data_IF_419695128897
#
_entry.id   IF_419695128897
#
_cell.length_a   1.000
_cell.length_b   1.000
_cell.length_c   1.000
_cell.angle_alpha   90.00
_cell.angle_beta   90.00
_cell.angle_gamma   90.00
#
_symmetry.space_group_name_H-M   'P 1'
#
loop_
_entity.id
_entity.type
_entity.pdbx_description
1 polymer ?
#
# COMPACT_ATOMS: atom_id res chain seq x y z
N UNK A 1 -35.26 39.76 25.18
CA UNK A 1 -35.41 38.59 24.59
C UNK A 1 -34.95 38.26 23.21
N UNK A 2 -33.76 37.68 23.35
CA UNK A 2 -33.20 37.03 21.87
C UNK A 2 -31.17 36.72 21.90
N UNK A 3 -30.73 37.39 22.85
CA UNK A 3 -29.12 37.07 23.03
C UNK A 3 -28.94 35.77 23.44
N UNK A 4 -29.84 35.13 24.45
CA UNK A 4 -29.27 33.99 24.87
C UNK A 4 -29.51 32.70 24.29
N UNK A 5 -31.27 33.35 23.35
CA UNK A 5 -31.52 32.24 22.57
C UNK A 5 -30.46 31.98 21.21
N UNK A 6 -29.77 33.40 20.84
CA UNK A 6 -28.68 33.31 20.25
C UNK A 6 -27.72 32.59 19.97
N UNK A 7 -27.22 33.00 21.29
CA UNK A 7 -26.38 31.97 21.61
C UNK A 7 -26.34 30.91 21.64
N UNK A 8 -27.17 29.95 22.91
CA UNK A 8 -27.26 28.74 22.33
C UNK A 8 -27.73 28.04 21.10
N UNK A 9 -28.22 28.64 19.95
CA UNK A 9 -28.09 28.20 18.51
C UNK A 9 -26.67 28.49 18.48
N UNK A 10 -25.91 29.11 18.20
CA UNK A 10 -24.40 29.23 18.21
C UNK A 10 -23.64 27.99 19.01
N UNK A 11 -24.23 27.87 19.70
CA UNK A 11 -23.13 26.59 20.67
C UNK A 11 -24.05 25.58 20.03
N UNK A 12 -25.28 25.30 19.74
CA UNK A 12 -25.73 23.76 19.64
C UNK A 12 -25.20 24.01 17.90
N UNK A 13 -24.83 24.77 17.19
CA UNK A 13 -24.40 24.66 15.51
C UNK A 13 -23.25 24.09 15.43
N UNK A 14 -21.99 24.81 16.69
CA UNK A 14 -20.46 24.77 16.81
C UNK A 14 -20.59 23.45 17.42
N UNK A 15 -21.10 23.01 18.66
CA UNK A 15 -20.79 21.65 18.86
C UNK A 15 -21.44 20.54 18.02
N UNK A 16 -22.91 20.66 17.66
CA UNK A 16 -23.39 19.25 16.42
C UNK A 16 -22.66 19.60 15.68
N UNK A 17 -21.74 20.68 14.50
CA UNK A 17 -20.99 20.19 13.27
C UNK A 17 -19.12 19.32 13.68
N UNK A 18 -19.35 19.92 15.14
CA UNK A 18 -17.62 19.01 15.50
C UNK A 18 -18.00 17.05 15.62
N UNK A 19 -19.22 17.09 16.27
CA UNK A 19 -19.61 15.84 16.60
C UNK A 19 -19.59 14.85 15.28
N UNK A 20 -20.41 15.28 13.95
CA UNK A 20 -20.39 14.73 12.76
C UNK A 20 -19.31 14.60 12.08
N UNK A 21 -18.15 15.22 11.93
CA UNK A 21 -17.03 15.75 11.89
C UNK A 21 -16.20 13.67 12.44
N UNK A 22 -16.44 14.25 13.81
CA UNK A 22 -16.12 13.01 14.65
C UNK A 22 -16.60 11.37 14.09
N UNK A 23 -17.77 11.66 13.91
CA UNK A 23 -19.04 10.42 13.44
C UNK A 23 -18.44 9.84 12.22
N UNK A 24 -18.04 10.58 11.39
CA UNK A 24 -17.30 10.52 9.89
C UNK A 24 -16.06 9.79 9.73
N UNK A 25 -15.29 10.62 11.09
CA UNK A 25 -13.65 10.01 10.86
C UNK A 25 -13.81 8.93 11.16
N UNK A 26 -14.57 8.27 12.81
CA UNK A 26 -14.36 6.82 13.22
C UNK A 26 -15.10 5.93 12.45
N UNK A 27 -16.20 6.43 11.47
CA UNK A 27 -16.68 5.19 10.04
C UNK A 27 -15.77 5.24 9.29
N UNK A 28 -14.55 5.78 9.22
CA UNK A 28 -13.21 6.10 8.10
C UNK A 28 -12.44 4.92 8.75
N UNK A 29 -11.76 4.92 10.13
CA UNK A 29 -10.94 4.29 10.85
C UNK A 29 -11.15 2.91 10.79
N UNK A 30 -12.71 2.55 10.91
CA UNK A 30 -13.32 0.68 10.60
C UNK A 30 -13.48 0.24 9.77
N UNK A 31 -13.99 1.28 8.78
CA UNK A 31 -13.29 0.99 7.20
C UNK A 31 -12.44 0.71 6.36
N UNK A 32 -11.26 1.61 7.19
CA UNK A 32 -9.72 1.14 6.62
C UNK A 32 -9.26 0.07 7.72
N UNK A 33 -9.40 -0.18 8.86
CA UNK A 33 -9.26 -1.37 9.83
C UNK A 33 -9.72 -2.72 9.49
N UNK A 34 -11.50 -2.64 8.97
CA UNK A 34 -11.86 -3.78 8.21
C UNK A 34 -11.29 -4.25 6.88
N UNK A 35 -10.93 -3.51 5.88
CA UNK A 35 -10.21 -4.04 4.55
C UNK A 35 -8.97 -4.05 4.62
N UNK A 36 -8.11 -3.77 6.00
CA UNK A 36 -6.94 -4.19 6.51
C UNK A 36 -6.94 -5.54 6.56
N UNK A 37 -7.58 -6.22 7.79
CA UNK A 37 -7.69 -7.23 8.07
C UNK A 37 -8.44 -7.99 7.45
N UNK A 38 -9.26 -7.48 6.09
CA UNK A 38 -9.63 -8.71 5.40
C UNK A 38 -8.57 -8.59 3.98
N UNK A 39 -7.67 -8.20 3.92
CA UNK A 39 -6.66 -8.34 2.99
C UNK A 39 -5.45 -9.06 3.67
N UNK A 40 -5.01 -8.92 4.85
CA UNK A 40 -4.30 -9.75 5.61
C UNK A 40 -4.83 -11.34 5.81
N UNK A 41 -6.02 -11.10 6.21
CA UNK A 41 -6.95 -12.39 6.04
C UNK A 41 -6.94 -13.58 4.17
N UNK A 42 -6.43 -12.07 3.70
CA UNK A 42 -6.75 -13.74 2.20
C UNK A 42 -5.44 -12.92 1.21
N UNK A 43 -4.42 -12.52 1.91
CA UNK A 43 -3.17 -12.74 1.86
C UNK A 43 -2.67 -13.95 1.52
N UNK A 44 -2.37 -14.55 -0.06
CA UNK A 44 -1.89 -16.10 -0.11
C UNK A 44 -0.69 -16.04 0.61
N UNK A 45 -0.52 -17.02 1.68
CA UNK A 45 0.75 -17.32 2.63
C UNK A 45 1.92 -17.51 1.51
N UNK A 46 2.47 -17.06 0.98
CA UNK A 46 4.24 -17.06 0.00
C UNK A 46 4.86 -17.45 1.35
N UNK A 47 5.22 -18.69 1.23
CA UNK A 47 6.69 -19.26 2.25
C UNK A 47 7.70 -17.85 1.61
N UNK A 48 8.45 -17.38 2.83
CA UNK A 48 9.60 -16.45 2.07
C UNK A 48 10.77 -17.43 2.11
N UNK A 49 11.07 -17.83 0.29
CA UNK A 49 12.40 -18.55 0.44
C UNK A 49 13.43 -17.79 0.75
N UNK A 50 14.17 -18.43 2.00
CA UNK A 50 15.52 -17.50 1.92
C UNK A 50 16.52 -17.83 0.74
N UNK A 51 17.03 -17.26 -0.22
CA UNK A 51 17.73 -17.51 -1.21
C UNK A 51 18.91 -18.00 -0.68
N UNK A 52 19.32 -19.77 -1.03
CA UNK A 52 20.16 -20.26 -0.58
C UNK A 52 21.38 -20.08 -1.24
N UNK A 53 22.34 -18.83 -1.77
CA UNK A 53 23.66 -18.90 -2.11
C UNK A 53 24.24 -20.58 -2.35
N UNK A 54 23.63 -21.02 -3.04
CA UNK A 54 24.62 -22.60 -4.03
C UNK A 54 25.89 -22.06 -4.46
N UNK A 55 26.97 -22.37 -3.33
CA UNK A 55 28.16 -22.58 -4.19
C UNK A 55 28.23 -23.72 -5.37
N UNK A 56 28.51 -22.80 -6.34
CA UNK A 56 28.68 -24.20 -7.42
C UNK A 56 30.04 -24.74 -7.60
N UNK A 57 29.99 -26.21 -8.36
CA UNK A 57 30.74 -26.86 -7.69
C UNK A 57 31.83 -26.33 -9.02
N UNK A 58 33.65 -26.40 -9.06
CA UNK A 58 34.37 -26.04 -10.19
C UNK A 58 33.84 -26.67 -11.14
N UNK A 59 33.90 -27.83 -11.23
CA UNK A 59 33.20 -28.80 -12.46
C UNK A 59 31.65 -27.92 -13.24
N UNK A 60 31.20 -27.28 -12.70
CA UNK A 60 29.98 -26.77 -12.85
C UNK A 60 30.32 -25.44 -13.84
N UNK A 61 31.30 -24.53 -13.14
CA UNK A 61 32.00 -23.28 -13.24
C UNK A 61 32.82 -23.20 -14.30
N UNK A 62 33.52 -24.63 -14.94
CA UNK A 62 34.32 -24.82 -15.77
C UNK A 62 33.22 -24.72 -17.16
N UNK A 63 32.06 -25.45 -16.78
CA UNK A 63 31.05 -25.44 -18.09
C UNK A 63 30.51 -24.19 -17.96
N UNK A 64 30.36 -23.24 -17.51
CA UNK A 64 30.03 -22.04 -17.43
C UNK A 64 30.59 -20.80 -18.58
N UNK A 65 32.05 -21.40 -18.60
CA UNK A 65 33.24 -20.93 -19.18
C UNK A 65 32.88 -21.10 -20.95
N UNK A 66 32.22 -22.13 -21.17
CA UNK A 66 31.98 -22.19 -22.56
C UNK A 66 30.47 -22.34 -22.85
N UNK A 67 29.81 -21.42 -22.11
CA UNK A 67 28.38 -21.39 -22.89
C UNK A 67 28.52 -19.62 -23.27
N UNK A 68 27.84 -19.31 -23.94
CA UNK A 68 27.40 -18.44 -25.06
C UNK A 68 26.96 -17.23 -23.81
N UNK A 69 27.58 -16.05 -23.96
CA UNK A 69 26.96 -15.10 -22.85
C UNK A 69 25.24 -14.66 -23.04
N UNK A 70 25.03 -14.72 -21.59
CA UNK A 70 23.45 -14.51 -21.88
C UNK A 70 23.41 -12.68 -21.88
N UNK A 71 22.78 -13.28 -23.60
CA UNK A 71 22.29 -11.55 -24.02
C UNK A 71 21.16 -11.14 -23.97
N UNK A 72 21.48 -10.18 -22.73
CA UNK A 72 19.93 -9.64 -22.30
C UNK A 72 19.55 -8.22 -23.16
N UNK A 73 18.20 -8.52 -23.79
CA UNK A 73 17.92 -7.92 -24.79
C UNK A 73 17.17 -6.83 -24.38
N UNK A 74 17.71 -5.10 -24.44
CA UNK A 74 17.52 -4.02 -24.17
C UNK A 74 15.84 -4.15 -23.86
N UNK A 75 15.00 -4.75 -23.08
CA UNK A 75 13.56 -3.97 -22.78
C UNK A 75 12.74 -2.28 -23.11
N UNK A 76 12.15 -2.92 -23.21
CA UNK A 76 11.00 -0.72 -23.38
C UNK A 76 10.93 -0.68 -21.36
N UNK A 77 11.51 0.24 -20.69
CA UNK A 77 11.22 0.48 -19.39
C UNK A 77 9.25 0.49 -19.61
N UNK A 78 8.84 0.29 -18.18
CA UNK A 78 7.54 0.22 -17.85
C UNK A 78 6.95 1.53 -18.15
N UNK A 79 7.69 2.81 -17.89
CA UNK A 79 7.22 4.29 -18.00
C UNK A 79 7.58 4.75 -18.92
N UNK A 80 8.21 4.32 -20.14
CA UNK A 80 8.59 4.80 -21.98
C UNK A 80 7.30 5.37 -22.01
N UNK A 81 6.16 4.35 -22.29
CA UNK A 81 4.99 5.08 -23.28
C UNK A 81 4.50 5.45 -22.00
N UNK A 82 4.90 6.31 -20.98
CA UNK A 82 3.48 7.04 -20.53
C UNK A 82 3.69 8.21 -20.99
N UNK A 83 2.89 9.27 -21.14
CA UNK A 83 2.41 10.82 -21.24
C UNK A 83 3.09 11.27 -20.02
N UNK A 84 4.17 11.90 -20.49
CA UNK A 84 4.48 12.68 -19.25
C UNK A 84 3.20 14.33 -19.45
N UNK A 85 2.14 14.32 -18.04
CA UNK A 85 1.53 14.99 -18.19
C UNK A 85 2.20 16.15 -16.99
#
# INVERSE_FOLDING_TARGET
>A
MNILLLLSALLSALTGVSNSARAQEQARAVAEGSIAVARTATATRVATWRPLAASITLAEAARLTGREPLVLAPGEPVFAGRRRE
#
